data_IF_428855901482
#
_entry.id   IF_428855901482
#
_cell.length_a   1.000
_cell.length_b   1.000
_cell.length_c   1.000
_cell.angle_alpha   90.00
_cell.angle_beta   90.00
_cell.angle_gamma   90.00
#
_symmetry.space_group_name_H-M   'P 1'
#
loop_
_entity.id
_entity.type
_entity.pdbx_description
1 polymer ?
#
# COMPACT_ATOMS: atom_id res chain seq x y z
N UNK A 1 -29.95 -11.18 10.77
CA UNK A 1 -28.62 -9.98 11.21
C UNK A 1 -27.87 -10.98 12.21
N UNK A 2 -28.34 -10.88 13.25
CA UNK A 2 -27.54 -11.65 14.34
C UNK A 2 -26.68 -12.92 13.83
N UNK A 3 -27.13 -13.54 12.99
CA UNK A 3 -26.45 -14.83 12.71
C UNK A 3 -25.06 -14.11 11.83
N UNK A 4 -25.13 -13.45 11.24
CA UNK A 4 -23.96 -12.47 10.38
C UNK A 4 -23.13 -11.71 11.84
N UNK A 5 -23.70 -10.81 12.32
CA UNK A 5 -22.46 -10.32 13.30
C UNK A 5 -22.21 -11.38 14.31
N UNK A 6 -23.04 -12.67 14.63
CA UNK A 6 -22.25 -13.68 15.06
C UNK A 6 -20.93 -13.79 14.71
N UNK A 7 -20.83 -14.26 13.15
CA UNK A 7 -19.98 -14.66 12.38
C UNK A 7 -18.97 -13.73 12.67
N UNK A 8 -19.32 -12.64 12.00
CA UNK A 8 -18.48 -11.47 11.84
C UNK A 8 -17.63 -11.16 13.50
N UNK A 9 -17.98 -11.25 14.60
CA UNK A 9 -17.15 -11.12 15.95
C UNK A 9 -16.92 -12.49 15.92
N UNK A 10 -16.66 -13.79 15.51
CA UNK A 10 -16.15 -15.03 15.61
C UNK A 10 -14.76 -14.55 14.74
N UNK A 11 -14.78 -14.48 13.63
CA UNK A 11 -13.52 -13.91 13.12
C UNK A 11 -12.79 -12.76 13.17
N UNK A 12 -13.33 -11.58 14.07
CA UNK A 12 -13.33 -10.36 14.56
C UNK A 12 -12.05 -11.03 15.51
N UNK A 13 -12.20 -11.56 16.50
CA UNK A 13 -11.57 -12.45 17.45
C UNK A 13 -10.43 -13.14 17.56
N UNK A 14 -10.99 -14.15 16.59
CA UNK A 14 -9.91 -15.52 16.52
C UNK A 14 -8.83 -15.57 15.26
N UNK A 15 -9.29 -14.35 14.39
CA UNK A 15 -8.91 -13.95 13.12
C UNK A 15 -8.53 -13.07 13.00
N UNK A 16 -8.95 -11.87 13.32
CA UNK A 16 -8.49 -10.60 12.49
C UNK A 16 -7.63 -9.96 13.50
N UNK A 17 -8.38 -10.06 14.91
CA UNK A 17 -7.60 -9.35 16.12
C UNK A 17 -6.58 -10.11 16.84
N UNK A 18 -6.54 -11.22 16.54
CA UNK A 18 -5.42 -12.61 16.90
C UNK A 18 -3.87 -12.21 16.86
N UNK A 19 -3.05 -12.44 17.98
CA UNK A 19 -1.66 -11.89 17.87
C UNK A 19 -0.86 -12.06 16.59
N UNK A 20 -0.81 -12.92 16.00
CA UNK A 20 -0.21 -13.39 14.93
C UNK A 20 -0.35 -12.52 13.85
N UNK A 21 -1.88 -12.40 13.58
CA UNK A 21 -2.07 -11.03 12.47
C UNK A 21 -2.24 -9.89 12.59
N UNK A 22 -1.94 -9.32 14.10
CA UNK A 22 -1.54 -8.27 13.96
C UNK A 22 -0.34 -8.06 13.77
N UNK A 23 0.81 -8.88 14.17
CA UNK A 23 2.27 -9.01 13.77
C UNK A 23 2.78 -8.51 12.39
N UNK A 24 1.55 -9.75 11.43
CA UNK A 24 1.61 -9.81 9.79
C UNK A 24 1.21 -8.00 9.60
N UNK A 25 0.56 -7.77 10.02
CA UNK A 25 -0.93 -6.07 9.86
C UNK A 25 0.53 -5.40 9.90
N UNK A 26 1.16 -5.28 10.75
CA UNK A 26 2.21 -3.95 11.37
C UNK A 26 3.26 -3.97 10.30
N UNK A 27 3.65 -5.17 10.05
CA UNK A 27 4.64 -5.20 9.11
C UNK A 27 4.44 -5.10 7.78
N UNK A 28 3.54 -5.25 7.29
CA UNK A 28 2.38 -5.21 6.18
C UNK A 28 2.78 -3.27 5.94
N UNK A 29 1.96 -3.14 7.01
CA UNK A 29 1.60 -1.39 7.06
C UNK A 29 3.57 -0.75 6.83
N UNK A 30 4.40 -0.96 7.39
CA UNK A 30 5.67 -0.91 6.91
C UNK A 30 5.95 -0.86 5.62
N UNK A 31 5.71 -1.77 5.30
CA UNK A 31 6.18 -2.02 3.62
C UNK A 31 5.29 -0.77 3.01
N UNK A 32 4.51 -0.96 3.08
CA UNK A 32 3.06 0.21 2.65
C UNK A 32 3.72 1.55 2.77
N UNK A 33 3.82 1.91 3.59
CA UNK A 33 4.64 3.22 3.93
C UNK A 33 5.96 3.30 3.49
N UNK A 34 6.94 3.01 3.31
CA UNK A 34 8.19 2.24 2.57
C UNK A 34 8.01 2.69 1.21
N UNK A 35 7.25 1.81 0.75
CA UNK A 35 6.93 2.05 -0.52
C UNK A 35 6.68 3.49 -1.15
N UNK A 36 5.58 4.08 -0.75
CA UNK A 36 5.41 5.11 -0.33
C UNK A 36 6.51 6.25 -0.42
N UNK A 37 6.52 6.29 0.02
CA UNK A 37 8.24 7.05 0.74
C UNK A 37 8.98 7.31 -0.44
N UNK A 38 9.87 5.89 -0.64
CA UNK A 38 10.21 5.77 -2.00
C UNK A 38 9.83 6.29 -3.21
N UNK A 39 8.81 5.77 -3.40
CA UNK A 39 7.88 6.18 -4.67
C UNK A 39 8.11 7.77 -5.04
N UNK A 40 7.84 8.52 -4.06
CA UNK A 40 7.65 10.21 -3.37
C UNK A 40 9.08 10.30 -3.87
N UNK A 41 10.25 10.15 -3.01
CA UNK A 41 10.83 10.33 -3.55
C UNK A 41 11.97 10.48 -4.87
N UNK A 42 12.03 9.22 -5.39
CA UNK A 42 12.34 9.01 -6.99
C UNK A 42 11.09 9.54 -7.94
N UNK A 43 10.04 9.83 -7.57
CA UNK A 43 9.02 10.67 -9.05
C UNK A 43 9.61 11.44 -9.74
N UNK A 44 9.56 11.51 -11.10
CA UNK A 44 8.40 10.44 -11.84
C UNK A 44 9.12 9.01 -12.28
N UNK A 45 10.42 9.28 -11.69
CA UNK A 45 11.22 7.79 -12.67
C UNK A 45 10.28 6.37 -12.07
N UNK A 46 10.09 6.70 -11.00
CA UNK A 46 10.14 5.21 -10.20
C UNK A 46 8.62 5.14 -10.62
N UNK A 47 7.65 5.88 -11.17
CA UNK A 47 6.25 5.30 -11.67
C UNK A 47 5.85 4.63 -12.64
N UNK A 48 4.89 4.13 -12.39
CA UNK A 48 4.62 3.05 -13.86
C UNK A 48 4.02 4.41 -14.69
N UNK A 49 4.11 3.49 -15.91
CA UNK A 49 4.43 4.45 -17.77
C UNK A 49 2.14 4.78 -17.00
N UNK A 50 1.53 4.54 -16.33
CA UNK A 50 0.02 4.03 -16.92
C UNK A 50 -0.27 5.56 -15.76
N UNK A 51 0.86 5.74 -14.62
CA UNK A 51 0.56 7.02 -13.85
C UNK A 51 1.15 8.43 -14.38
N UNK A 52 2.14 8.10 -14.98
CA UNK A 52 2.97 9.39 -15.13
C UNK A 52 2.11 10.33 -16.36
N UNK A 53 1.14 10.20 -16.86
CA UNK A 53 -0.19 11.43 -17.46
C UNK A 53 -0.37 12.09 -16.18
N UNK A 54 -1.53 11.34 -15.38
CA UNK A 54 -1.91 11.93 -14.03
C UNK A 54 -0.23 12.41 -12.99
N UNK A 55 0.25 12.55 -13.38
CA UNK A 55 1.26 12.64 -12.41
C UNK A 55 2.07 13.97 -13.18
N UNK A 56 1.46 14.65 -14.29
CA UNK A 56 2.21 15.66 -15.10
C UNK A 56 0.91 16.37 -15.40
N UNK A 57 -0.16 16.17 -15.31
CA UNK A 57 -1.55 17.19 -14.94
C UNK A 57 -1.57 17.67 -13.67
N UNK A 58 -1.00 16.90 -12.49
CA UNK A 58 -1.11 17.26 -11.34
C UNK A 58 -0.76 18.69 -10.82
N UNK A 59 -1.86 19.78 -10.08
CA UNK A 59 -1.26 20.65 -10.33
C UNK A 59 -0.74 21.04 -9.01
N UNK A 60 -0.61 20.33 -7.80
CA UNK A 60 -0.02 20.38 -6.70
C UNK A 60 0.57 19.24 -5.81
N UNK A 61 1.11 19.53 -4.98
CA UNK A 61 1.82 18.09 -4.12
C UNK A 61 0.97 17.34 -3.71
N UNK A 62 -0.35 17.73 -2.93
CA UNK A 62 -1.63 16.59 -2.81
C UNK A 62 -1.77 15.85 -3.68
N UNK A 63 -2.20 16.30 -5.06
CA UNK A 63 -2.42 15.68 -6.31
C UNK A 63 -1.53 14.48 -6.39
N UNK A 64 -0.49 15.25 -6.43
CA UNK A 64 0.89 14.10 -6.70
C UNK A 64 1.23 13.02 -5.79
N UNK A 65 1.13 13.65 -4.43
CA UNK A 65 0.76 12.18 -3.11
C UNK A 65 -0.46 11.33 -3.57
N UNK A 66 -1.74 11.89 -4.65
CA UNK A 66 -2.71 11.06 -4.42
C UNK A 66 -2.14 10.25 -5.69
N UNK A 67 -1.16 10.77 -6.89
CA UNK A 67 -0.71 9.42 -7.85
C UNK A 67 -0.05 8.60 -7.45
N UNK A 68 0.60 8.54 -6.12
CA UNK A 68 1.80 8.33 -6.18
C UNK A 68 0.86 6.80 -5.05
N UNK A 69 -0.52 7.39 -3.94
CA UNK A 69 -0.82 6.38 -3.37
C UNK A 69 -2.00 5.54 -4.65
N UNK A 70 -2.69 5.94 -5.85
CA UNK A 70 -2.85 5.05 -6.63
C UNK A 70 -2.23 4.05 -7.03
N UNK A 71 -0.67 4.42 -7.45
CA UNK A 71 -0.14 3.52 -8.13
C UNK A 71 -0.06 2.11 -6.76
N UNK A 72 0.50 2.46 -5.59
CA UNK A 72 0.57 1.65 -4.47
C UNK A 72 -0.80 0.44 -4.42
N UNK A 73 -1.53 1.54 -4.66
CA UNK A 73 -2.82 0.94 -4.36
C UNK A 73 -3.95 -0.34 -5.45
N UNK A 74 -2.96 -0.18 -6.14
CA UNK A 74 -2.93 -0.86 -7.85
C UNK A 74 -2.01 -2.45 -7.46
N UNK A 75 -1.48 -2.48 -6.79
CA UNK A 75 -0.06 -2.91 -6.34
C UNK A 75 -1.22 -4.72 -5.29
N UNK A 76 -0.90 -5.62 -6.04
CA UNK A 76 -1.42 -7.29 -5.59
C UNK A 76 -0.04 -7.59 -4.15
N UNK A 77 -0.45 -7.72 -3.26
CA UNK A 77 0.14 -8.45 -1.92
C UNK A 77 1.89 -9.01 -2.93
N UNK A 78 1.59 -9.80 -3.82
CA UNK A 78 3.16 -9.94 -4.30
C UNK A 78 3.71 -8.78 -5.42
N UNK A 79 3.16 -8.07 -5.88
CA UNK A 79 3.57 -6.86 -6.48
C UNK A 79 4.25 -5.83 -5.71
N UNK A 80 3.65 -5.77 -4.62
CA UNK A 80 3.88 -4.68 -2.89
C UNK A 80 5.62 -5.20 -2.56
N UNK A 81 5.63 -6.54 -2.27
CA UNK A 81 6.64 -7.01 -2.16
C UNK A 81 7.87 -6.84 -2.92
N UNK A 82 7.45 -7.11 -4.17
CA UNK A 82 8.55 -7.27 -5.49
C UNK A 82 9.23 -5.46 -5.81
N UNK A 83 8.16 -4.41 -5.69
CA UNK A 83 8.52 -3.60 -5.47
C UNK A 83 8.84 -3.11 -4.68
N UNK A 84 9.20 -3.30 -3.42
CA UNK A 84 9.85 -2.60 -2.02
C UNK A 84 11.54 -3.53 -2.18
N UNK A 85 11.27 -4.72 -2.71
CA UNK A 85 12.93 -5.01 -2.79
C UNK A 85 13.52 -4.48 -3.34
N UNK A 86 13.13 -4.20 -4.84
CA UNK A 86 13.59 -3.46 -6.00
C UNK A 86 14.38 -1.93 -5.79
N UNK A 87 13.50 -1.15 -4.80
CA UNK A 87 13.42 0.34 -4.68
C UNK A 87 14.36 0.17 -3.10
N UNK A 88 14.49 -0.80 -2.78
CA UNK A 88 15.52 -1.00 -1.06
C UNK A 88 16.75 -1.14 -1.64
N UNK A 89 16.70 -1.61 -3.00
CA UNK A 89 17.99 -2.32 -3.45
C UNK A 89 18.77 -1.53 -4.73
N UNK A 90 17.44 -0.47 -4.62
CA UNK A 90 18.67 0.54 -5.56
C UNK A 90 18.92 2.12 -4.94
N UNK A 91 18.86 1.85 -3.61
CA UNK A 91 19.18 3.04 -2.80
C UNK A 91 20.37 2.66 -1.89
#
# INVERSE_FOLDING_TARGET
IIEVDFLKAIAGHYLINAAHSQDRYAKQQIIIAEIVQMLRDCAPRELDSIFLKAWDEAGDESARMRVVIDQVAALTDPGAYALHARLSSSR
#
